data_IF_622287852687
#
_entry.id   IF_622287852687
#
_cell.length_a   1.000
_cell.length_b   1.000
_cell.length_c   1.000
_cell.angle_alpha   90.00
_cell.angle_beta   90.00
_cell.angle_gamma   90.00
#
_symmetry.space_group_name_H-M   'P 1'
#
loop_
_entity.id
_entity.type
_entity.pdbx_description
1 polymer ?
#
# COMPACT_ATOMS: atom_id res chain seq x y z
N UNK A 1 -28.62 23.13 -3.24
CA UNK A 1 -28.27 21.93 -2.93
C UNK A 1 -27.45 21.81 -1.67
N UNK A 2 -27.28 21.20 -0.99
CA UNK A 2 -26.48 21.09 0.35
C UNK A 2 -25.87 20.10 0.36
N UNK A 3 -24.24 20.59 -0.14
CA UNK A 3 -23.13 19.66 -0.36
C UNK A 3 -23.12 18.95 1.35
N UNK A 4 -23.29 18.04 1.56
CA UNK A 4 -23.00 17.50 2.88
C UNK A 4 -21.38 17.04 2.47
N UNK A 5 -20.83 17.49 3.79
CA UNK A 5 -19.67 17.05 4.05
C UNK A 5 -19.83 16.51 4.66
N UNK A 6 -19.28 14.89 4.75
CA UNK A 6 -19.15 13.79 5.12
C UNK A 6 -17.77 14.26 5.63
N UNK A 7 -18.01 14.26 7.44
CA UNK A 7 -16.70 14.25 8.20
C UNK A 7 -16.54 12.60 8.25
N UNK A 8 -15.46 12.11 8.18
CA UNK A 8 -14.60 10.91 7.83
C UNK A 8 -13.93 10.63 9.17
N UNK A 9 -14.77 10.08 10.34
CA UNK A 9 -14.24 9.51 11.46
C UNK A 9 -13.69 8.19 10.96
N UNK A 10 -11.97 8.02 11.60
CA UNK A 10 -12.06 7.03 11.57
C UNK A 10 -11.39 6.48 10.22
N UNK A 11 -10.30 5.63 9.92
CA UNK A 11 -9.62 4.98 8.70
C UNK A 11 -10.58 4.15 8.78
N UNK A 12 -10.72 3.94 7.06
CA UNK A 12 -11.63 2.35 6.53
C UNK A 12 -10.50 2.07 5.88
N UNK A 13 -10.61 0.52 5.84
CA UNK A 13 -9.92 -0.68 5.12
C UNK A 13 -9.43 -0.32 3.27
N UNK A 14 -10.43 0.17 3.04
CA UNK A 14 -10.84 1.16 1.28
C UNK A 14 -9.66 2.24 1.38
N UNK A 15 -8.87 2.67 2.06
CA UNK A 15 -8.76 4.29 2.23
C UNK A 15 -7.46 4.13 1.61
N UNK A 16 -7.00 5.30 0.76
CA UNK A 16 -5.87 5.08 0.32
C UNK A 16 -4.54 5.96 1.24
N UNK A 17 -3.83 4.96 1.35
CA UNK A 17 -2.21 5.42 2.30
C UNK A 17 -0.93 5.78 0.96
N UNK A 18 -0.41 6.78 1.12
CA UNK A 18 0.86 6.72 0.73
C UNK A 18 2.28 6.48 1.79
N UNK A 19 2.92 5.42 1.13
CA UNK A 19 4.19 5.21 2.21
C UNK A 19 5.02 5.20 1.61
N UNK A 20 6.55 5.26 1.80
CA UNK A 20 7.78 5.61 1.61
C UNK A 20 8.19 4.46 1.71
N UNK A 21 8.59 3.68 0.33
CA UNK A 21 9.15 1.97 0.58
C UNK A 21 11.14 2.48 0.64
N UNK A 22 11.26 1.36 1.54
CA UNK A 22 13.17 1.20 1.91
C UNK A 22 12.99 -0.02 0.80
N UNK A 23 14.27 -0.37 0.66
CA UNK A 23 15.02 -1.08 -0.10
C UNK A 23 14.75 -2.11 0.02
N UNK A 24 13.94 -2.62 1.10
CA UNK A 24 13.95 -3.93 1.87
C UNK A 24 12.30 -4.06 1.14
N UNK A 25 11.33 -2.94 1.39
CA UNK A 25 9.82 -3.11 0.29
C UNK A 25 9.82 -3.14 -0.48
N UNK A 26 10.74 -2.39 -1.56
CA UNK A 26 11.07 -2.54 -3.07
C UNK A 26 11.34 -4.06 -3.28
N UNK A 27 12.08 -4.68 -2.28
CA UNK A 27 12.39 -6.02 -2.88
C UNK A 27 11.64 -7.01 -2.62
N UNK A 28 10.46 -6.91 -1.59
CA UNK A 28 8.95 -7.87 -1.09
C UNK A 28 8.16 -7.68 -2.46
N UNK A 29 8.19 -6.08 -2.83
CA UNK A 29 7.26 -5.90 -4.42
C UNK A 29 7.97 -6.72 -5.64
N UNK A 30 9.30 -6.71 -5.64
CA UNK A 30 10.08 -7.46 -6.76
C UNK A 30 9.40 -8.57 -6.61
N UNK A 31 9.36 -9.33 -5.59
CA UNK A 31 9.32 -10.93 -5.90
C UNK A 31 7.84 -11.24 -5.79
N UNK A 32 7.05 -10.11 -5.14
CA UNK A 32 5.75 -10.75 -4.82
C UNK A 32 5.53 -11.04 -6.99
N UNK A 33 5.67 -9.85 -7.83
CA UNK A 33 5.69 -9.63 -8.74
C UNK A 33 5.82 -10.46 -9.41
N UNK A 34 7.49 -11.23 -9.28
CA UNK A 34 8.00 -12.32 -9.59
C UNK A 34 7.42 -13.68 -9.69
N UNK A 35 6.86 -13.33 -8.36
CA UNK A 35 5.87 -14.78 -8.48
C UNK A 35 4.45 -15.17 -8.82
N UNK A 36 3.75 -13.57 -9.45
CA UNK A 36 3.00 -13.45 -10.00
C UNK A 36 3.17 -13.73 -11.30
N UNK A 37 4.19 -13.59 -12.04
CA UNK A 37 4.21 -13.45 -13.35
C UNK A 37 4.71 -14.54 -13.48
N UNK A 38 5.44 -15.71 -13.23
CA UNK A 38 5.76 -17.19 -13.07
C UNK A 38 4.57 -17.71 -12.18
N UNK A 39 3.70 -17.47 -11.94
CA UNK A 39 1.78 -17.88 -11.98
C UNK A 39 1.37 -17.96 -13.40
N UNK A 40 1.27 -16.37 -14.17
CA UNK A 40 0.61 -16.31 -15.23
C UNK A 40 1.08 -17.59 -16.29
N UNK A 41 2.85 -17.46 -16.41
CA UNK A 41 3.45 -18.39 -17.49
C UNK A 41 2.75 -19.72 -17.30
N UNK A 42 2.66 -20.20 -16.37
CA UNK A 42 2.33 -21.64 -15.78
C UNK A 42 0.74 -21.68 -16.07
N UNK A 43 -0.11 -20.80 -15.44
CA UNK A 43 -1.12 -21.01 -16.08
C UNK A 43 -1.79 -20.58 -17.54
N UNK A 44 -1.05 -20.19 -18.42
CA UNK A 44 -1.22 -19.94 -19.49
C UNK A 44 0.01 -20.70 -20.68
N UNK A 45 0.89 -21.96 -20.58
CA UNK A 45 1.76 -22.59 -21.22
C UNK A 45 2.86 -21.61 -21.68
N UNK A 46 2.98 -20.15 -21.02
CA UNK A 46 4.19 -19.68 -21.52
C UNK A 46 3.78 -18.43 -22.33
N UNK A 47 2.62 -18.39 -23.11
CA UNK A 47 1.86 -17.78 -23.79
C UNK A 47 1.52 -16.25 -22.84
N UNK A 48 1.45 -16.52 -22.04
CA UNK A 48 0.79 -14.99 -20.76
C UNK A 48 2.20 -14.08 -21.10
N UNK A 49 1.38 -12.57 -20.94
CA UNK A 49 2.19 -11.40 -20.90
C UNK A 49 3.21 -11.05 -19.61
N UNK A 50 4.83 -11.24 -20.40
CA UNK A 50 5.40 -11.21 -19.27
C UNK A 50 5.53 -9.24 -19.36
N UNK A 51 5.12 -8.72 -18.07
CA UNK A 51 5.94 -7.88 -17.92
C UNK A 51 7.18 -6.85 -17.20
N UNK A 52 7.59 -6.28 -16.93
CA UNK A 52 8.70 -6.12 -16.17
C UNK A 52 7.91 -5.68 -14.81
N UNK A 53 8.79 -5.52 -14.02
CA UNK A 53 8.75 -5.12 -12.74
C UNK A 53 8.86 -3.71 -12.56
N UNK A 54 7.91 -2.77 -12.31
CA UNK A 54 7.99 -1.28 -12.18
C UNK A 54 7.63 -0.86 -11.28
N UNK A 55 8.17 0.08 -10.40
CA UNK A 55 7.77 0.65 -9.31
C UNK A 55 6.97 2.10 -9.86
N UNK A 56 5.99 2.44 -9.16
CA UNK A 56 5.20 4.09 -9.27
C UNK A 56 5.15 4.50 -8.05
N UNK A 57 6.00 5.24 -8.16
CA UNK A 57 6.06 6.47 -6.79
C UNK A 57 5.87 7.27 -7.42
N UNK A 58 5.84 8.88 -6.71
CA UNK A 58 5.56 10.19 -7.11
C UNK A 58 6.49 11.48 -6.88
N UNK A 59 6.91 12.20 -7.48
CA UNK A 59 8.01 12.78 -7.31
C UNK A 59 8.67 12.77 -6.01
N UNK A 60 8.09 12.50 -4.67
CA UNK A 60 8.67 12.48 -3.33
C UNK A 60 9.20 11.35 -3.10
N UNK A 61 8.84 10.08 -4.04
CA UNK A 61 9.33 8.59 -3.61
C UNK A 61 8.42 8.00 -2.92
N UNK A 62 6.87 8.39 -2.50
CA UNK A 62 6.12 7.92 -2.30
C UNK A 62 5.15 6.72 -3.06
N UNK A 63 4.99 5.39 -2.68
CA UNK A 63 4.15 4.90 -3.32
C UNK A 63 2.73 4.85 -2.48
N UNK A 64 1.55 4.77 -3.79
CA UNK A 64 0.22 4.34 -3.09
C UNK A 64 -0.64 3.04 -2.87
N UNK A 65 -1.23 2.95 -1.77
CA UNK A 65 -1.71 1.70 -2.12
C UNK A 65 -3.40 1.74 -0.86
N UNK A 66 -4.19 0.59 -1.59
CA UNK A 66 -5.61 0.89 -0.68
C UNK A 66 -4.59 0.33 0.96
N UNK A 67 -4.97 0.87 1.90
CA UNK A 67 -4.95 -0.15 3.45
C UNK A 67 -4.72 -1.42 3.49
N UNK A 68 -5.91 -2.33 3.09
CA UNK A 68 -6.43 -3.73 2.67
C UNK A 68 -5.14 -4.18 1.99
N UNK A 69 -4.85 -3.49 0.80
CA UNK A 69 -3.81 -4.29 -0.41
C UNK A 69 -1.83 -3.72 0.47
N UNK A 70 -2.42 -2.48 1.29
CA UNK A 70 -0.87 -2.52 1.90
C UNK A 70 -0.51 -3.40 2.91
N UNK A 71 -1.86 -3.65 3.89
CA UNK A 71 -1.76 -5.07 4.86
C UNK A 71 -1.07 -6.31 4.71
N UNK A 72 -1.85 -7.06 3.22
CA UNK A 72 -2.00 -8.20 2.43
C UNK A 72 -0.65 -8.15 2.26
N UNK A 73 -0.18 -6.92 1.14
CA UNK A 73 1.34 -7.09 0.79
C UNK A 73 2.67 -7.31 1.70
N UNK A 74 2.56 -6.48 2.98
CA UNK A 74 3.77 -6.36 3.41
C UNK A 74 2.94 -7.02 5.16
N UNK A 75 2.04 -7.30 5.66
CA UNK A 75 1.81 -7.87 7.15
C UNK A 75 2.35 -8.70 7.11
N UNK A 76 2.76 -10.10 6.20
CA UNK A 76 4.17 -11.36 6.90
C UNK A 76 5.31 -11.22 6.56
N UNK A 77 6.03 -9.43 6.39
CA UNK A 77 7.43 -8.83 6.31
C UNK A 77 7.51 -8.47 7.43
N UNK A 78 6.30 -8.10 8.10
CA UNK A 78 6.60 -7.01 9.29
C UNK A 78 6.27 -8.06 10.45
N UNK A 79 7.27 -7.40 12.08
CA UNK A 79 7.87 -8.70 12.82
C UNK A 79 8.86 -8.32 13.42
N UNK A 80 8.79 -8.50 14.57
CA UNK A 80 9.97 -8.63 15.46
C UNK A 80 11.47 -8.91 14.84
N UNK A 81 12.39 -7.72 15.01
CA UNK A 81 13.56 -8.02 13.89
C UNK A 81 13.52 -8.09 12.95
N UNK A 82 12.71 -7.70 11.99
CA UNK A 82 12.28 -7.28 10.66
C UNK A 82 12.83 -5.91 10.16
N UNK A 83 13.19 -5.88 9.50
CA UNK A 83 14.11 -4.37 8.80
C UNK A 83 12.09 -3.97 8.24
N UNK A 84 12.35 -2.81 8.32
CA UNK A 84 11.21 -2.32 7.98
C UNK A 84 10.69 -2.14 6.53
N UNK A 85 9.31 -2.30 6.08
CA UNK A 85 9.34 -2.37 4.51
C UNK A 85 9.05 -0.98 4.26
N UNK A 86 8.71 0.29 5.05
CA UNK A 86 8.73 1.64 5.05
C UNK A 86 8.57 2.09 5.88
N UNK A 87 9.12 3.45 6.01
CA UNK A 87 9.67 4.50 6.53
C UNK A 87 8.27 5.25 7.38
N UNK A 88 7.68 5.44 6.41
CA UNK A 88 6.49 6.52 6.75
C UNK A 88 4.92 5.85 6.18
N UNK A 89 4.16 6.15 6.55
CA UNK A 89 2.50 5.99 6.31
C UNK A 89 1.98 7.29 6.46
N UNK A 90 0.96 7.54 5.46
CA UNK A 90 0.00 8.54 5.41
C UNK A 90 -1.18 8.24 5.04
N UNK A 91 -2.42 8.40 5.82
CA UNK A 91 -3.69 8.61 5.28
C UNK A 91 -4.17 9.56 4.83
N UNK A 92 -4.64 9.11 3.44
CA UNK A 92 -5.11 10.34 2.38
C UNK A 92 -6.71 10.72 2.89
N UNK A 93 -7.19 11.43 3.42
CA UNK A 93 -8.89 11.76 2.90
C UNK A 93 -9.15 11.95 4.74
N UNK A 94 -8.34 11.58 5.40
CA UNK A 94 -8.84 11.70 7.04
C UNK A 94 -8.69 12.93 7.31
N UNK A 95 -9.82 13.47 8.05
CA UNK A 95 -10.05 14.53 8.74
C UNK A 95 -9.71 14.14 10.73
N UNK A 96 -8.86 14.70 11.38
CA UNK A 96 -7.83 13.89 12.42
C UNK A 96 -9.21 14.67 13.20
N UNK A 97 -9.85 13.96 14.37
CA UNK A 97 -10.66 14.17 15.33
C UNK A 97 -10.35 14.66 16.11
N UNK A 98 -10.00 15.78 16.63
CA UNK A 98 -9.16 16.58 17.79
C UNK A 98 -10.29 15.96 18.75
N UNK A 99 -9.45 14.78 20.45
CA UNK A 99 -9.80 14.80 21.28
C UNK A 99 -9.98 15.30 22.41
N UNK A 100 -10.71 16.57 21.67
CA UNK A 100 -11.10 17.61 22.61
C UNK A 100 -12.30 17.81 22.58
N UNK A 101 -13.42 17.57 23.24
CA UNK A 101 -14.86 18.04 23.70
C UNK A 101 -15.33 17.19 24.14
N UNK A 102 -15.14 16.60 25.52
CA UNK A 102 -16.18 16.45 27.00
C UNK A 102 -16.03 17.28 28.28
N UNK A 103 -16.28 18.16 27.88
CA UNK A 103 -16.65 18.93 29.15
C UNK A 103 -18.29 19.09 29.84
#
# INVERSE_FOLDING_TARGET
MAIAHYVKAGVHINDWVKVQLTPVGIEILRQQHEKQQQRIMILTDGTGPAKPFTMRTDEKGYASFQLWSLMERFGPHMGLQKPEPFTELIVLGTTIVDAKNNH
#
